data_IF_080977907195
#
_entry.id   IF_080977907195
#
_cell.length_a   1.000
_cell.length_b   1.000
_cell.length_c   1.000
_cell.angle_alpha   90.00
_cell.angle_beta   90.00
_cell.angle_gamma   90.00
#
_symmetry.space_group_name_H-M   'P 1'
#
loop_
_entity.id
_entity.type
_entity.pdbx_description
1 polymer ?
#
# COMPACT_ATOMS: atom_id res chain seq x y z
N UNK A 1 -1.43 -18.21 17.48
CA UNK A 1 -2.49 -17.47 17.64
C UNK A 1 -1.49 -15.92 17.55
N UNK A 2 -1.81 -15.09 16.58
CA UNK A 2 -1.18 -13.67 16.99
C UNK A 2 -2.12 -13.30 18.06
N UNK A 3 -0.96 -11.82 18.27
CA UNK A 3 -0.98 -11.53 19.14
C UNK A 3 -1.08 -10.07 19.40
N UNK A 4 -1.25 -9.59 18.08
CA UNK A 4 -1.64 -7.90 17.97
C UNK A 4 -2.54 -7.40 17.04
N UNK A 5 -3.96 -8.23 17.43
CA UNK A 5 -4.94 -7.87 17.16
C UNK A 5 -5.74 -6.48 17.56
N UNK A 6 -5.27 -5.67 17.94
CA UNK A 6 -5.77 -4.54 18.88
C UNK A 6 -5.04 -3.63 17.98
N UNK A 7 -3.99 -3.40 16.68
CA UNK A 7 -3.29 -2.70 16.22
C UNK A 7 -3.52 -2.77 14.27
N UNK A 8 -3.93 -1.37 14.49
CA UNK A 8 -3.95 -0.62 13.35
C UNK A 8 -2.84 -0.63 12.47
N UNK A 9 -2.67 -0.74 11.10
CA UNK A 9 -1.72 -0.61 10.53
C UNK A 9 -1.61 0.21 8.88
N UNK A 10 -1.25 1.13 8.44
CA UNK A 10 -1.36 1.37 6.88
C UNK A 10 0.44 0.85 6.38
N UNK A 11 -0.24 0.52 5.57
CA UNK A 11 0.79 0.10 4.13
C UNK A 11 1.24 0.86 3.27
N UNK A 12 2.41 2.08 3.06
CA UNK A 12 2.73 2.98 2.09
C UNK A 12 3.90 2.08 1.19
N UNK A 13 3.86 2.06 -0.12
CA UNK A 13 4.52 1.84 -0.91
C UNK A 13 4.37 2.34 -2.50
N UNK A 14 5.46 2.48 -2.90
CA UNK A 14 5.76 3.15 -4.79
C UNK A 14 6.78 1.83 -5.14
N UNK A 15 5.83 1.84 -5.84
CA UNK A 15 6.28 0.63 -7.02
C UNK A 15 6.49 1.03 -8.77
N UNK A 16 7.76 0.84 -9.44
CA UNK A 16 7.44 1.39 -11.03
C UNK A 16 6.53 0.87 -12.01
N UNK A 17 6.45 -0.04 -11.91
CA UNK A 17 5.27 -0.71 -12.57
C UNK A 17 4.14 -1.09 -11.71
N UNK A 18 3.22 -1.41 -13.08
CA UNK A 18 1.72 -1.49 -12.53
C UNK A 18 1.74 -3.56 -11.97
N UNK A 19 1.29 -3.83 -10.91
CA UNK A 19 1.17 -4.52 -9.81
C UNK A 19 -0.20 -5.31 -9.45
N UNK A 20 -1.36 -4.10 -9.53
CA UNK A 20 -3.15 -4.52 -9.05
C UNK A 20 -2.95 -5.42 -9.85
N UNK A 21 -2.94 -5.29 -11.09
CA UNK A 21 -3.75 -6.25 -12.21
C UNK A 21 -2.47 -6.98 -13.39
N UNK A 22 -3.43 -7.50 -14.16
CA UNK A 22 -2.43 -8.49 -15.19
C UNK A 22 -1.29 -9.54 -14.20
N UNK A 23 -0.82 -10.07 -15.32
CA UNK A 23 0.12 -11.10 -15.13
C UNK A 23 1.16 -10.42 -14.46
N UNK A 24 1.53 -9.74 -13.91
CA UNK A 24 2.61 -8.80 -12.82
C UNK A 24 2.00 -8.84 -11.24
N UNK A 25 0.44 -8.79 -11.02
CA UNK A 25 0.05 -9.13 -10.12
C UNK A 25 0.24 -10.16 -9.30
N UNK A 26 0.47 -11.35 -10.28
CA UNK A 26 0.35 -12.60 -9.81
C UNK A 26 2.24 -12.92 -8.55
N UNK A 27 3.19 -11.95 -9.18
CA UNK A 27 4.91 -11.32 -8.54
C UNK A 27 4.61 -10.61 -7.71
N UNK A 28 3.71 -10.11 -7.28
CA UNK A 28 3.63 -8.77 -6.31
C UNK A 28 4.26 -9.78 -5.05
N UNK A 29 5.47 -9.01 -4.51
CA UNK A 29 5.34 -9.92 -3.59
C UNK A 29 6.32 -8.98 -2.12
N UNK A 30 5.67 -7.07 -2.39
CA UNK A 30 6.45 -6.98 -1.18
C UNK A 30 5.16 -6.50 -0.37
N UNK A 31 4.00 -6.06 -0.75
CA UNK A 31 2.53 -5.91 0.29
C UNK A 31 2.08 -6.56 0.79
N UNK A 32 2.43 -7.54 -0.60
CA UNK A 32 1.46 -9.10 0.06
C UNK A 32 2.80 -10.02 0.96
N UNK A 33 3.48 -9.62 1.22
CA UNK A 33 4.42 -10.60 2.04
C UNK A 33 4.25 -9.35 3.39
N UNK A 34 3.94 -8.30 3.45
CA UNK A 34 4.25 -7.63 4.72
C UNK A 34 2.56 -7.83 5.29
N UNK A 35 1.62 -7.73 4.60
CA UNK A 35 0.31 -7.89 4.88
C UNK A 35 0.33 -9.13 5.33
N UNK A 36 0.91 -10.46 4.69
CA UNK A 36 0.86 -11.86 5.63
C UNK A 36 1.37 -11.92 6.75
N UNK A 37 2.49 -10.97 6.90
CA UNK A 37 3.07 -11.37 8.15
C UNK A 37 2.68 -10.46 9.42
N UNK A 38 2.28 -9.56 9.12
CA UNK A 38 1.18 -8.73 9.72
C UNK A 38 -0.06 -9.36 10.31
N UNK A 39 -0.76 -10.14 9.68
CA UNK A 39 -2.26 -11.22 9.42
C UNK A 39 -1.62 -12.16 10.38
N UNK A 40 -0.85 -12.93 10.58
CA UNK A 40 0.59 -14.38 10.88
C UNK A 40 0.53 -13.61 12.57
N UNK A 41 1.14 -12.41 12.80
CA UNK A 41 1.52 -11.67 14.22
C UNK A 41 0.05 -11.29 14.33
N UNK A 42 -1.34 -11.39 14.08
CA UNK A 42 -2.57 -11.28 14.64
C UNK A 42 -3.18 -9.36 14.28
N UNK A 43 -2.88 -9.33 13.48
CA UNK A 43 -3.09 -7.66 13.13
C UNK A 43 -4.25 -7.86 11.93
N UNK A 44 -5.60 -7.34 11.94
CA UNK A 44 -6.61 -7.36 11.20
C UNK A 44 -6.96 -6.53 10.38
N UNK A 45 -6.94 -5.28 11.03
CA UNK A 45 -6.86 -3.91 10.30
C UNK A 45 -5.48 -3.51 9.56
N UNK A 46 -4.87 -3.77 8.61
CA UNK A 46 -3.79 -3.57 7.44
C UNK A 46 -4.90 -3.02 6.21
N UNK A 47 -4.31 -1.33 5.92
CA UNK A 47 -4.98 -0.79 5.18
C UNK A 47 -3.49 -0.54 3.93
N UNK A 48 -3.75 -0.50 2.71
CA UNK A 48 -1.94 0.13 2.20
C UNK A 48 -2.54 1.48 0.72
N UNK A 49 -1.67 2.03 1.18
CA UNK A 49 -2.14 3.00 -0.21
C UNK A 49 -0.52 2.62 -0.92
N UNK A 50 -0.42 2.70 -2.18
CA UNK A 50 0.45 2.00 -3.28
C UNK A 50 0.26 3.14 -4.51
N UNK A 51 1.59 3.45 -4.45
CA UNK A 51 1.47 4.53 -6.03
C UNK A 51 2.59 3.84 -7.16
N UNK A 52 2.00 3.44 -7.89
CA UNK A 52 2.34 2.29 -9.02
C UNK A 52 2.08 3.26 -10.31
N UNK A 53 3.35 2.42 -11.10
CA UNK A 53 3.33 2.67 -12.90
C UNK A 53 3.69 3.84 -13.28
N UNK A 54 5.03 5.03 -12.29
CA UNK A 54 5.53 5.83 -12.59
C UNK A 54 6.61 5.54 -13.02
N UNK A 55 6.65 4.65 -13.38
CA UNK A 55 8.54 4.27 -13.97
C UNK A 55 7.61 3.60 -15.02
N UNK A 56 6.34 2.59 -15.66
CA UNK A 56 5.97 1.87 -16.74
C UNK A 56 5.23 3.19 -17.26
N UNK A 57 5.06 4.22 -17.09
CA UNK A 57 4.12 5.41 -17.68
C UNK A 57 4.78 7.11 -17.34
N UNK A 58 6.60 6.83 -17.67
CA UNK A 58 7.24 8.17 -17.62
C UNK A 58 6.47 9.08 -17.94
N UNK A 59 5.87 9.15 -18.57
CA UNK A 59 4.80 10.63 -19.30
C UNK A 59 3.51 11.23 -18.05
N UNK A 60 2.94 10.00 -17.62
CA UNK A 60 2.36 10.31 -16.59
C UNK A 60 2.93 10.12 -14.83
N UNK A 61 4.11 10.05 -14.94
CA UNK A 61 4.89 9.78 -13.61
C UNK A 61 4.58 11.15 -12.40
N UNK A 62 4.72 12.46 -12.99
CA UNK A 62 4.38 13.00 -11.63
C UNK A 62 3.09 13.39 -11.40
N UNK A 63 1.82 13.21 -12.32
CA UNK A 63 0.55 13.01 -11.85
C UNK A 63 0.30 11.69 -10.87
N UNK A 64 0.98 10.81 -11.37
CA UNK A 64 0.75 9.01 -10.51
C UNK A 64 1.54 9.84 -9.26
N UNK A 65 2.71 10.35 -9.22
CA UNK A 65 2.53 10.79 -7.64
C UNK A 65 1.89 11.69 -6.77
N UNK A 66 1.55 12.87 -7.41
CA UNK A 66 0.94 13.89 -6.94
C UNK A 66 -0.58 12.96 -6.37
N UNK A 67 -1.40 12.17 -7.09
CA UNK A 67 -2.64 11.80 -7.13
C UNK A 67 -2.53 10.43 -5.76
N UNK A 68 -1.60 10.31 -5.49
CA UNK A 68 -0.57 9.08 -4.82
C UNK A 68 -0.61 9.80 -3.23
N UNK A 69 0.40 10.87 -3.27
CA UNK A 69 0.50 11.64 -2.09
C UNK A 69 -0.59 12.19 -1.48
N UNK A 70 -1.14 12.94 -2.26
CA UNK A 70 -2.67 13.43 -2.02
C UNK A 70 -3.63 12.41 -1.07
N UNK A 71 -3.95 10.89 -1.57
CA UNK A 71 -4.38 9.95 -0.87
C UNK A 71 -3.87 9.73 0.04
N UNK A 72 -2.39 9.56 0.43
CA UNK A 72 -1.49 9.25 1.57
C UNK A 72 -2.21 10.71 2.71
N UNK A 73 -1.96 11.77 2.28
CA UNK A 73 -2.26 12.87 3.22
C UNK A 73 -3.69 12.76 3.79
N UNK A 74 -4.47 12.29 2.48
CA UNK A 74 -5.95 12.39 3.13
C UNK A 74 -6.38 11.34 4.45
N UNK A 75 -5.44 10.06 3.55
CA UNK A 75 -5.74 9.09 4.69
C UNK A 75 -4.96 8.98 6.00
N UNK A 76 -3.89 9.58 6.42
CA UNK A 76 -3.08 10.21 7.29
C UNK A 76 -4.00 11.46 8.19
N UNK A 77 -4.84 12.45 7.42
CA UNK A 77 -5.67 13.59 8.01
C UNK A 77 -6.80 12.71 8.89
N UNK A 78 -7.43 11.09 7.72
CA UNK A 78 -8.90 10.50 8.50
C UNK A 78 -8.01 10.00 9.79
N UNK A 79 -6.86 9.68 9.52
CA UNK A 79 -6.30 8.37 11.15
C UNK A 79 -5.82 9.36 12.03
N UNK A 80 -5.25 10.74 11.85
CA UNK A 80 -5.39 11.49 13.24
C UNK A 80 -6.82 11.80 14.34
N UNK A 81 -7.58 11.08 13.53
CA UNK A 81 -9.46 11.47 14.17
C UNK A 81 -9.36 10.24 15.12
N UNK A 82 -8.59 9.48 15.57
CA UNK A 82 -8.51 8.12 16.16
C UNK A 82 -8.48 8.72 18.15
#
# INVERSE_FOLDING_TARGET
MGLLGDKKVMLLNARGGVYSEGPAAAVETAVKYVSSVLQFFGVTDVNSIIIEGHNQFPERAQEIIESGLEQAAQAAQAAKTF
#
